data_IF_129707563314
#
_entry.id   IF_129707563314
#
_cell.length_a   1.000
_cell.length_b   1.000
_cell.length_c   1.000
_cell.angle_alpha   90.00
_cell.angle_beta   90.00
_cell.angle_gamma   90.00
#
_symmetry.space_group_name_H-M   'P 1'
#
loop_
_entity.id
_entity.type
_entity.pdbx_description
1 polymer ?
#
# COMPACT_ATOMS: atom_id res chain seq x y z
N UNK A 1 -0.49 -21.64 -20.76
CA UNK A 1 0.54 -21.51 -19.68
C UNK A 1 1.93 -20.96 -20.38
N UNK A 2 2.86 -21.82 -21.36
CA UNK A 2 3.64 -20.94 -21.88
C UNK A 2 3.52 -19.60 -22.40
N UNK A 3 2.79 -19.05 -23.18
CA UNK A 3 2.61 -17.63 -23.36
C UNK A 3 2.53 -16.89 -22.10
N UNK A 4 1.10 -17.30 -21.07
CA UNK A 4 1.40 -16.76 -19.85
C UNK A 4 2.80 -16.58 -19.05
N UNK A 5 3.47 -17.39 -19.21
CA UNK A 5 5.03 -17.40 -18.37
C UNK A 5 5.66 -16.41 -19.25
N UNK A 6 5.96 -16.54 -20.71
CA UNK A 6 6.63 -15.51 -21.43
C UNK A 6 6.02 -14.02 -21.23
N UNK A 7 4.51 -13.68 -21.11
CA UNK A 7 3.95 -12.42 -20.77
C UNK A 7 4.74 -12.27 -19.47
N UNK A 8 4.49 -12.94 -18.16
CA UNK A 8 4.89 -12.18 -17.28
C UNK A 8 6.35 -12.09 -16.77
N UNK A 9 7.32 -12.99 -17.48
CA UNK A 9 8.57 -12.65 -17.82
C UNK A 9 8.99 -11.21 -18.69
N UNK A 10 8.15 -11.09 -19.61
CA UNK A 10 8.10 -9.75 -20.53
C UNK A 10 8.16 -8.46 -19.92
N UNK A 11 6.94 -8.85 -18.91
CA UNK A 11 6.24 -7.39 -18.08
C UNK A 11 7.56 -7.17 -16.90
N UNK A 12 7.80 -8.57 -16.58
CA UNK A 12 8.82 -8.32 -15.02
C UNK A 12 9.78 -7.77 -15.73
N UNK A 13 10.55 -7.88 -16.79
CA UNK A 13 11.75 -7.72 -17.47
C UNK A 13 11.52 -6.09 -17.47
N UNK A 14 9.98 -6.03 -18.31
CA UNK A 14 10.21 -4.32 -18.58
C UNK A 14 10.08 -3.08 -17.40
N UNK A 15 9.37 -3.70 -15.94
CA UNK A 15 9.62 -3.39 -14.60
C UNK A 15 11.21 -2.95 -13.95
N UNK A 16 11.96 -3.58 -14.42
CA UNK A 16 13.21 -3.31 -14.39
C UNK A 16 14.20 -2.60 -14.33
N UNK A 17 13.66 -1.72 -15.29
CA UNK A 17 14.60 -0.86 -15.83
C UNK A 17 13.98 0.70 -15.29
N UNK A 18 12.72 0.48 -14.91
CA UNK A 18 11.99 1.64 -14.38
C UNK A 18 12.24 1.83 -12.97
N UNK A 19 12.17 0.75 -12.46
CA UNK A 19 13.03 0.71 -10.69
C UNK A 19 14.28 1.13 -10.77
N UNK A 20 15.01 0.82 -11.73
CA UNK A 20 16.71 1.24 -12.20
C UNK A 20 16.57 2.74 -12.05
N UNK A 21 15.22 3.08 -13.05
CA UNK A 21 15.43 5.11 -13.38
C UNK A 21 14.98 5.74 -11.99
N UNK A 22 14.04 5.10 -11.22
CA UNK A 22 13.72 5.85 -10.01
C UNK A 22 13.85 5.55 -8.90
N UNK A 23 15.14 4.60 -8.73
CA UNK A 23 15.81 4.05 -7.57
C UNK A 23 16.83 5.07 -7.22
N UNK A 24 17.63 5.75 -8.54
CA UNK A 24 18.83 6.75 -8.56
C UNK A 24 19.92 6.52 -7.19
N UNK A 25 20.03 7.79 -6.08
CA UNK A 25 21.21 7.13 -5.52
C UNK A 25 20.78 5.87 -4.15
N UNK A 26 19.59 5.57 -4.35
CA UNK A 26 18.65 4.69 -3.35
C UNK A 26 19.56 3.18 -3.74
N UNK A 27 20.25 3.27 -4.97
CA UNK A 27 20.22 2.22 -5.97
C UNK A 27 21.13 1.24 -5.20
N UNK A 28 22.17 1.83 -4.54
CA UNK A 28 23.68 1.06 -4.39
C UNK A 28 23.03 0.25 -2.65
N UNK A 29 21.99 0.02 -2.22
CA UNK A 29 21.30 -0.46 -1.11
C UNK A 29 20.14 -1.75 -1.63
N UNK A 30 20.99 -3.06 -1.83
CA UNK A 30 20.49 -4.49 -1.90
C UNK A 30 18.76 -4.68 -1.08
N UNK A 31 18.78 -3.55 0.04
CA UNK A 31 18.04 -3.53 0.85
C UNK A 31 16.96 -2.88 0.18
N UNK A 32 16.70 -1.59 -0.59
CA UNK A 32 15.83 -1.13 -1.43
C UNK A 32 15.02 -1.97 -2.25
N UNK A 33 16.23 -2.90 -2.65
CA UNK A 33 15.39 -4.14 -3.87
C UNK A 33 14.55 -4.36 -3.17
N UNK A 34 15.35 -5.45 -2.08
CA UNK A 34 14.62 -6.75 -1.41
C UNK A 34 13.14 -6.38 -1.01
N UNK A 35 13.06 -4.50 0.02
CA UNK A 35 11.74 -4.36 0.67
C UNK A 35 10.70 -4.06 -0.59
N UNK A 36 11.10 -3.37 -1.79
CA UNK A 36 10.42 -2.94 -2.88
C UNK A 36 9.46 -4.40 -3.17
N UNK A 37 10.46 -5.04 -3.75
CA UNK A 37 10.15 -6.46 -4.89
C UNK A 37 9.37 -7.47 -3.59
N UNK A 38 9.67 -7.47 -2.63
CA UNK A 38 9.16 -8.37 -1.29
C UNK A 38 7.96 -7.94 -0.92
N UNK A 39 7.42 -6.51 -1.01
CA UNK A 39 6.10 -5.59 -0.72
C UNK A 39 5.52 -6.61 -2.13
N UNK A 40 5.73 -6.17 -2.60
CA UNK A 40 4.83 -6.90 -4.43
C UNK A 40 4.35 -8.30 -4.37
N UNK A 41 5.41 -8.92 -3.94
CA UNK A 41 5.25 -10.24 -3.64
C UNK A 41 4.26 -10.55 -2.25
N UNK A 42 4.86 -9.89 -1.11
CA UNK A 42 3.85 -10.25 -0.16
C UNK A 42 2.36 -9.81 -0.66
N UNK A 43 1.98 -8.91 -1.30
CA UNK A 43 0.92 -7.99 -1.62
C UNK A 43 0.39 -9.06 -2.84
N UNK A 44 0.75 -9.97 -3.76
CA UNK A 44 0.36 -10.64 -4.68
C UNK A 44 0.14 -12.27 -4.30
N UNK A 45 0.94 -12.31 -3.28
CA UNK A 45 0.52 -13.58 -2.02
C UNK A 45 -0.74 -13.38 -1.66
N UNK A 46 -1.16 -12.21 -0.95
CA UNK A 46 -2.39 -12.06 -0.19
C UNK A 46 -3.42 -11.79 -0.90
N UNK A 47 -3.17 -11.48 -2.11
CA UNK A 47 -4.42 -11.70 -3.75
C UNK A 47 -4.81 -12.92 -4.00
N UNK A 48 -3.94 -13.82 -4.00
CA UNK A 48 -3.45 -15.41 -4.23
C UNK A 48 -4.99 -16.00 -3.08
N UNK A 49 -4.24 -15.40 -1.98
CA UNK A 49 -5.06 -16.29 -0.87
C UNK A 49 -6.00 -15.97 -0.51
N UNK A 50 -6.30 -14.90 -0.85
CA UNK A 50 -7.73 -14.32 -0.67
C UNK A 50 -8.34 -14.63 -1.25
N UNK A 51 -8.31 -14.88 -2.88
CA UNK A 51 -9.26 -15.37 -4.42
C UNK A 51 -9.34 -17.55 -3.50
N UNK A 52 -8.00 -17.49 -3.37
CA UNK A 52 -8.93 -19.04 -2.41
C UNK A 52 -9.70 -19.40 -1.81
N UNK A 53 -9.88 -18.45 -0.66
CA UNK A 53 -10.56 -18.30 0.32
C UNK A 53 -11.78 -17.51 0.16
N UNK A 54 -11.89 -16.88 -0.71
CA UNK A 54 -13.32 -16.48 -1.06
C UNK A 54 -13.64 -17.08 -2.46
N UNK A 55 -13.15 -17.86 -3.35
CA UNK A 55 -13.83 -18.86 -4.40
C UNK A 55 -14.64 -19.68 -3.71
N UNK A 56 -14.94 -20.02 -2.29
CA UNK A 56 -16.08 -20.96 -1.68
C UNK A 56 -17.27 -19.80 -1.09
N UNK A 57 -16.66 -18.49 -0.52
CA UNK A 57 -17.66 -18.42 -0.20
C UNK A 57 -18.10 -17.34 -0.93
N UNK A 58 -18.02 -16.69 -2.09
CA UNK A 58 -18.20 -15.39 -3.49
C UNK A 58 -19.28 -16.30 -4.32
N UNK A 59 -19.72 -17.13 -4.39
CA UNK A 59 -20.81 -17.73 -5.26
C UNK A 59 -22.25 -16.85 -4.69
N UNK A 60 -22.40 -16.35 -3.07
CA UNK A 60 -23.66 -15.93 -3.34
C UNK A 60 -23.48 -14.26 -2.72
N UNK A 61 -22.01 -13.65 -2.57
CA UNK A 61 -22.12 -12.14 -2.26
C UNK A 61 -21.41 -11.50 -2.48
N UNK A 62 -21.31 -11.89 -4.15
CA UNK A 62 -20.53 -10.39 -4.47
C UNK A 62 -18.90 -10.95 -5.25
N UNK A 63 -18.36 -9.79 -6.11
CA UNK A 63 -17.27 -9.69 -7.17
C UNK A 63 -15.94 -10.02 -5.99
N UNK A 64 -14.96 -11.32 -5.97
CA UNK A 64 -13.69 -11.21 -5.64
C UNK A 64 -13.45 -9.90 -5.78
N UNK A 65 -13.05 -8.60 -6.21
CA UNK A 65 -12.41 -7.83 -5.95
C UNK A 65 -12.29 -6.84 -5.25
N UNK A 66 -13.71 -7.20 -4.37
CA UNK A 66 -14.25 -6.00 -3.40
C UNK A 66 -13.26 -6.22 -2.00
N UNK A 67 -12.63 -7.64 -1.94
CA UNK A 67 -11.35 -8.42 -1.09
C UNK A 67 -10.03 -8.06 -0.91
N UNK A 68 -10.26 -7.12 -2.11
CA UNK A 68 -8.37 -7.52 -2.44
C UNK A 68 -7.82 -5.89 -1.49
N UNK A 69 -6.74 -6.24 -0.68
CA UNK A 69 -5.91 -4.96 -0.18
C UNK A 69 -5.35 -3.97 -1.12
N UNK A 70 -5.47 -3.13 -2.27
CA UNK A 70 -5.47 -2.91 -3.39
C UNK A 70 -4.15 -1.70 -2.66
N UNK A 71 -3.94 -1.27 -1.76
CA UNK A 71 -2.93 -0.20 -1.09
C UNK A 71 -1.91 -0.85 -0.32
N UNK A 72 -1.43 -2.00 -0.09
CA UNK A 72 -1.02 -2.61 0.87
C UNK A 72 -0.07 -2.29 0.59
N UNK A 73 1.22 -2.94 -0.66
CA UNK A 73 2.33 -2.63 -1.22
C UNK A 73 2.91 -1.09 -1.97
N UNK A 74 1.85 -0.08 -2.13
CA UNK A 74 2.05 1.00 -2.53
C UNK A 74 2.38 1.73 -0.97
N UNK A 75 1.64 1.52 0.06
CA UNK A 75 1.60 2.23 0.97
C UNK A 75 3.07 2.09 1.80
N UNK A 76 3.67 0.64 1.57
CA UNK A 76 4.66 0.26 2.72
C UNK A 76 5.33 1.04 1.99
N UNK A 77 5.80 0.82 0.65
CA UNK A 77 6.97 0.90 -0.03
C UNK A 77 6.96 3.38 -0.03
N UNK A 78 6.45 3.98 -0.15
CA UNK A 78 5.87 5.01 -0.14
C UNK A 78 6.07 5.27 1.05
N UNK A 79 6.35 4.72 1.98
CA UNK A 79 6.34 5.21 3.60
C UNK A 79 8.13 4.54 3.91
N UNK A 80 8.64 3.86 3.11
CA UNK A 80 9.74 3.08 3.63
C UNK A 80 10.90 4.06 2.80
N UNK A 81 10.47 4.29 1.16
CA UNK A 81 11.36 4.49 0.33
C UNK A 81 11.25 5.82 -0.38
N UNK A 82 9.47 6.89 -0.36
CA UNK A 82 9.69 7.56 -1.05
C UNK A 82 8.52 7.09 -2.35
N UNK A 83 8.16 8.24 -2.94
CA UNK A 83 6.94 8.33 -3.29
C UNK A 83 7.39 7.79 -4.68
N UNK A 84 8.28 8.12 -5.42
CA UNK A 84 8.94 7.49 -6.90
C UNK A 84 8.90 5.78 -6.30
N UNK A 85 9.51 4.96 -5.40
CA UNK A 85 9.16 3.54 -5.55
C UNK A 85 7.74 3.33 -5.16
N UNK A 86 7.16 4.31 -4.14
CA UNK A 86 5.94 3.72 -4.38
C UNK A 86 4.61 3.58 -5.42
N UNK A 87 4.62 4.88 -6.61
CA UNK A 87 4.95 4.36 -8.05
C UNK A 87 5.13 3.22 -8.57
N UNK A 88 6.21 3.21 -8.44
CA UNK A 88 6.54 1.97 -8.89
C UNK A 88 6.05 0.00 -9.09
N UNK A 89 5.77 0.42 -7.55
CA UNK A 89 5.01 -0.71 -6.55
C UNK A 89 3.80 -0.98 -7.11
N UNK A 90 3.12 0.19 -7.12
CA UNK A 90 1.55 0.80 -7.58
C UNK A 90 1.51 0.17 -9.55
N UNK A 91 2.70 0.84 -10.07
CA UNK A 91 2.06 0.21 -11.56
C UNK A 91 3.02 -1.34 -11.51
N UNK A 92 3.56 -1.91 -10.53
CA UNK A 92 4.58 -3.32 -10.75
C UNK A 92 2.75 -4.10 -10.61
N UNK A 93 1.98 -3.58 -9.28
CA UNK A 93 0.64 -4.43 -8.92
C UNK A 93 -0.48 -4.33 -9.75
N UNK A 94 -0.25 -3.50 -10.22
CA UNK A 94 -1.27 -3.43 -11.27
C UNK A 94 -0.98 -4.23 -12.35
N UNK A 95 0.00 -4.31 -13.23
CA UNK A 95 0.25 -5.34 -14.20
C UNK A 95 0.39 -6.94 -13.64
N UNK A 96 1.11 -7.40 -12.75
CA UNK A 96 1.39 -8.35 -12.05
C UNK A 96 0.11 -8.96 -11.77
N UNK A 97 -0.60 -8.16 -10.86
CA UNK A 97 -1.98 -8.46 -10.10
C UNK A 97 -3.03 -8.93 -11.36
N UNK A 98 -3.05 -8.40 -12.54
CA UNK A 98 -4.10 -8.74 -13.54
C UNK A 98 -3.80 -9.56 -14.12
N UNK A 99 -2.78 -10.11 -14.75
CA UNK A 99 -2.51 -10.98 -15.30
C UNK A 99 -2.40 -12.43 -14.19
N UNK A 100 -1.98 -12.75 -13.06
CA UNK A 100 -1.48 -13.65 -12.02
C UNK A 100 -3.10 -13.92 -10.96
N UNK A 101 -3.68 -12.70 -10.68
CA UNK A 101 -5.04 -13.17 -10.29
C UNK A 101 -6.29 -13.15 -11.23
N UNK A 102 -6.34 -13.01 -12.06
CA UNK A 102 -7.33 -13.13 -13.44
C UNK A 102 -7.04 -14.12 -14.70
N UNK A 103 -7.25 -15.24 -14.31
CA UNK A 103 -6.76 -16.24 -15.27
C UNK A 103 -7.83 -16.02 -16.57
N UNK A 104 -7.35 -16.36 -18.10
CA UNK A 104 -7.97 -16.11 -19.55
C UNK A 104 -9.44 -16.44 -18.87
N UNK A 105 -10.17 -17.26 -17.95
CA UNK A 105 -11.06 -17.82 -17.95
C UNK A 105 -12.41 -16.87 -17.45
N UNK A 106 -11.40 -15.54 -17.27
CA UNK A 106 -12.23 -14.51 -16.69
C UNK A 106 -12.82 -13.17 -17.53
N UNK A 107 -13.93 -13.00 -17.65
CA UNK A 107 -14.12 -11.73 -18.67
C UNK A 107 -13.58 -10.89 -18.61
N UNK A 108 -13.50 -10.38 -19.88
CA UNK A 108 -12.38 -9.21 -20.09
C UNK A 108 -12.39 -7.73 -19.32
N UNK A 109 -13.91 -7.79 -18.52
CA UNK A 109 -14.28 -6.78 -18.32
C UNK A 109 -13.83 -6.47 -16.54
N UNK A 110 -13.24 -7.11 -15.95
CA UNK A 110 -12.97 -7.97 -14.84
C UNK A 110 -11.75 -7.35 -14.80
N UNK A 111 -10.76 -7.95 -15.24
CA UNK A 111 -9.23 -7.69 -15.82
C UNK A 111 -9.38 -5.90 -15.60
N UNK A 112 -10.05 -5.54 -16.72
CA UNK A 112 -10.06 -3.58 -16.63
C UNK A 112 -10.31 -3.51 -15.15
N UNK A 113 -11.74 -3.80 -14.82
CA UNK A 113 -12.15 -3.10 -13.38
C UNK A 113 -10.30 -3.29 -11.98
N UNK A 114 -9.77 -4.14 -12.14
CA UNK A 114 -9.05 -5.03 -11.36
C UNK A 114 -7.60 -3.72 -11.83
N UNK A 115 -7.42 -3.42 -13.02
CA UNK A 115 -6.52 -2.13 -13.39
C UNK A 115 -6.60 -1.09 -12.97
N UNK A 116 -8.20 -1.13 -12.99
CA UNK A 116 -8.06 0.43 -13.01
C UNK A 116 -8.66 0.82 -11.31
N UNK A 117 -9.27 -0.07 -10.92
CA UNK A 117 -9.34 -0.15 -8.95
C UNK A 117 -7.77 0.10 -8.24
N UNK A 118 -6.49 -1.14 -8.92
CA UNK A 118 -5.28 -1.27 -8.90
C UNK A 118 -4.74 -0.01 -8.53
N UNK A 119 -4.69 0.66 -9.85
CA UNK A 119 -4.06 2.15 -10.67
C UNK A 119 -4.24 3.01 -9.69
N UNK A 120 -5.91 3.26 -9.25
CA UNK A 120 -6.17 4.82 -8.44
C UNK A 120 -5.80 4.56 -7.34
N UNK A 121 -6.20 3.57 -6.86
CA UNK A 121 -6.28 3.23 -5.63
C UNK A 121 -4.94 3.36 -4.80
N UNK A 122 -3.93 2.85 -5.54
CA UNK A 122 -2.43 2.92 -5.44
C UNK A 122 -1.96 4.04 -5.65
N UNK A 123 -2.23 5.05 -6.52
CA UNK A 123 -1.57 6.15 -6.64
C UNK A 123 -2.54 7.10 -5.71
N UNK A 124 -3.36 6.89 -5.19
CA UNK A 124 -4.05 7.98 -4.36
C UNK A 124 -3.30 7.76 -2.73
N UNK A 125 -3.23 6.47 -2.44
CA UNK A 125 -2.03 6.36 -1.63
C UNK A 125 -0.90 7.02 -1.46
N UNK A 126 -0.05 6.42 -2.41
CA UNK A 126 1.26 6.74 -2.76
C UNK A 126 0.84 8.81 -2.54
N UNK A 127 -0.11 9.29 -2.83
CA UNK A 127 -0.06 10.81 -3.08
C UNK A 127 -0.49 11.67 -1.34
N UNK A 128 -1.48 10.35 -0.70
CA UNK A 128 -1.76 10.72 0.54
C UNK A 128 -0.32 10.41 1.56
N UNK A 129 0.20 9.62 1.33
CA UNK A 129 1.37 9.49 1.85
C UNK A 129 2.96 9.94 1.86
N UNK A 130 3.10 10.78 1.10
CA UNK A 130 4.49 10.98 0.14
C UNK A 130 4.62 12.02 1.64
N UNK A 131 4.15 12.57 2.58
CA UNK A 131 4.81 13.89 3.59
C UNK A 131 3.82 13.22 4.81
N UNK A 132 4.32 12.44 5.32
CA UNK A 132 3.97 11.04 6.71
C UNK A 132 4.94 12.11 7.75
N UNK A 133 4.07 13.07 8.52
CA UNK A 133 4.16 13.41 9.56
C UNK A 133 3.93 12.44 11.10
N UNK A 134 2.68 11.94 11.02
CA UNK A 134 2.11 11.09 12.16
C UNK A 134 1.52 9.93 11.28
N UNK A 135 1.56 8.87 12.58
CA UNK A 135 0.82 7.73 12.21
C UNK A 135 -0.66 7.52 11.87
N UNK A 136 -1.30 8.66 12.54
CA UNK A 136 -2.61 8.95 12.14
C UNK A 136 -3.12 9.20 10.81
N UNK A 137 -2.05 9.59 10.02
CA UNK A 137 -2.36 10.31 8.13
C UNK A 137 -2.41 8.89 7.92
N UNK A 138 -1.56 7.86 8.36
CA UNK A 138 -1.76 6.39 7.62
C UNK A 138 -3.09 6.06 7.41
N UNK A 139 -4.17 5.80 8.82
CA UNK A 139 -5.58 5.87 9.08
C UNK A 139 -6.15 6.76 8.11
N UNK A 140 -6.02 8.23 7.61
CA UNK A 140 -6.45 8.72 6.88
C UNK A 140 -6.74 8.58 5.47
N UNK A 141 -5.31 7.87 5.05
CA UNK A 141 -4.93 7.58 3.86
C UNK A 141 -6.02 6.19 3.72
N UNK A 142 -5.97 5.53 4.48
CA UNK A 142 -7.33 4.20 4.44
C UNK A 142 -8.40 4.39 4.06
N UNK A 143 -8.62 5.72 4.95
CA UNK A 143 -10.17 6.11 5.29
C UNK A 143 -10.58 7.19 3.24
N UNK A 144 -9.76 7.67 3.19
CA UNK A 144 -10.13 8.47 1.34
C UNK A 144 -9.54 7.22 0.58
N UNK A 145 -8.65 6.37 0.35
CA UNK A 145 -8.56 4.96 0.03
C UNK A 145 -9.49 4.34 -0.07
N UNK A 146 -10.30 3.47 0.86
CA UNK A 146 -11.52 2.70 0.92
C UNK A 146 -12.35 3.87 0.56
N UNK A 147 -13.01 4.86 0.87
CA UNK A 147 -13.89 5.58 -0.06
C UNK A 147 -13.67 5.68 -1.48
N UNK A 148 -12.48 5.75 -1.90
CA UNK A 148 -12.45 5.93 -3.31
C UNK A 148 -12.51 4.29 -3.76
N UNK A 149 -11.98 3.47 -3.45
CA UNK A 149 -12.45 2.06 -3.78
C UNK A 149 -14.13 1.70 -3.76
N UNK A 150 -14.71 2.02 -2.68
CA UNK A 150 -16.36 1.51 -2.71
C UNK A 150 -16.53 2.55 -3.97
N UNK A 151 -16.94 3.96 -4.20
CA UNK A 151 -17.47 4.80 -5.24
C UNK A 151 -16.95 3.95 -6.79
N UNK A 152 -15.65 3.62 -6.71
CA UNK A 152 -15.44 2.64 -7.72
C UNK A 152 -16.12 1.56 -8.56
N UNK A 153 -16.21 0.98 -7.26
CA UNK A 153 -17.01 -0.17 -7.15
C UNK A 153 -18.48 -0.02 -7.46
N UNK A 154 -18.98 1.14 -7.17
CA UNK A 154 -20.49 1.51 -7.27
C UNK A 154 -20.41 1.95 -9.10
N UNK A 155 -19.92 2.55 -9.29
CA UNK A 155 -19.41 2.65 -10.82
C UNK A 155 -19.73 2.01 -11.76
N UNK A 156 -18.25 0.75 -11.55
CA UNK A 156 -18.14 -0.24 -12.29
C UNK A 156 -18.94 -1.28 -12.46
N UNK A 157 -20.13 -1.24 -11.42
CA UNK A 157 -20.95 -1.89 -11.62
C UNK A 157 -20.39 -3.70 -10.75
N UNK A 158 -19.38 -3.20 -9.96
CA UNK A 158 -19.21 -4.59 -9.34
C UNK A 158 -19.80 -4.31 -8.19
N UNK A 159 -20.23 -3.50 -7.57
CA UNK A 159 -21.74 -3.95 -6.60
C UNK A 159 -22.86 -3.28 -7.34
N UNK A 160 -23.85 -3.93 -7.27
CA UNK A 160 -25.19 -3.85 -8.41
C UNK A 160 -26.08 -2.91 -7.13
N UNK A 161 -25.91 -1.93 -7.51
CA UNK A 161 -26.91 -0.99 -6.77
C UNK A 161 -28.43 -1.34 -7.51
N UNK A 162 -28.57 -1.94 -8.35
CA UNK A 162 -30.03 -2.16 -8.68
C UNK A 162 -30.68 -3.18 -7.98
N UNK A 163 -29.88 -3.94 -7.04
CA UNK A 163 -30.18 -4.95 -5.87
C UNK A 163 -30.70 -4.36 -4.81
N UNK A 164 -30.43 -2.66 -4.80
CA UNK A 164 -31.47 -2.28 -3.44
C UNK A 164 -32.90 -2.80 -2.94
N UNK A 165 -33.45 -2.50 -3.97
CA UNK A 165 -34.77 -2.54 -3.96
C UNK A 165 -35.30 -4.27 -3.18
N UNK A 166 -34.33 -5.17 -2.96
CA UNK A 166 -34.98 -6.35 -3.02
C UNK A 166 -33.47 -7.20 -2.29
N UNK A 167 -32.59 -5.79 -2.35
CA UNK A 167 -31.08 -7.29 -1.42
C UNK A 167 -30.42 -6.00 -0.62
N UNK A 168 -31.06 -4.97 0.01
CA UNK A 168 -30.56 -3.83 0.74
C UNK A 168 -29.62 -4.55 1.34
N UNK A 169 -29.20 -5.54 2.65
CA UNK A 169 -28.65 -6.30 3.28
C UNK A 169 -27.27 -6.74 2.64
N UNK A 170 -27.28 -7.14 1.43
CA UNK A 170 -26.02 -7.35 0.69
C UNK A 170 -25.61 -6.10 0.13
N UNK A 171 -26.35 -5.22 -0.12
CA UNK A 171 -25.44 -4.32 -1.38
C UNK A 171 -24.51 -3.45 0.21
N UNK A 172 -25.36 -3.07 1.10
CA UNK A 172 -24.77 -2.74 2.69
C UNK A 172 -23.11 -3.47 2.95
N UNK A 173 -23.87 -4.99 3.17
CA UNK A 173 -22.67 -5.65 3.46
C UNK A 173 -21.03 -5.14 2.18
N UNK A 174 -21.58 -5.56 0.96
CA UNK A 174 -20.30 -4.85 -0.56
C UNK A 174 -19.72 -3.74 -0.08
N UNK A 175 -20.52 -2.62 0.17
CA UNK A 175 -20.13 -1.47 0.42
C UNK A 175 -19.28 -1.36 1.90
N UNK A 176 -19.49 -2.34 2.58
CA UNK A 176 -18.74 -2.25 4.38
C UNK A 176 -17.81 -2.91 4.13
N UNK A 177 -17.52 -3.95 3.21
CA UNK A 177 -16.31 -4.58 2.67
C UNK A 177 -15.14 -4.31 2.38
N UNK A 178 -16.00 -3.42 0.67
CA UNK A 178 -14.91 -2.54 0.16
C UNK A 178 -14.20 -1.67 0.97
N UNK A 179 -15.26 -0.68 1.63
CA UNK A 179 -14.30 -0.20 2.34
C UNK A 179 -13.80 -0.50 3.53
N UNK A 180 -13.97 -1.32 4.22
CA UNK A 180 -13.40 -1.95 5.60
C UNK A 180 -12.05 -2.64 4.98
N UNK A 181 -11.38 -3.15 4.66
CA UNK A 181 -10.58 -4.17 3.75
C UNK A 181 -9.48 -2.86 3.35
N UNK A 182 -9.81 -1.84 2.70
CA UNK A 182 -8.61 -0.70 2.94
C UNK A 182 -8.81 0.06 4.32
N UNK A 183 -9.57 0.39 5.24
CA UNK A 183 -9.41 0.43 6.80
C UNK A 183 -8.47 -0.46 7.46
N UNK A 184 -8.71 -1.73 7.53
CA UNK A 184 -7.81 -2.66 7.89
C UNK A 184 -6.90 -3.15 7.48
N UNK A 185 -6.55 -2.61 6.01
CA UNK A 185 -4.96 -2.96 5.74
C UNK A 185 -4.19 -1.40 6.39
N UNK A 186 -4.55 -0.77 6.27
CA UNK A 186 -4.10 0.82 6.64
C UNK A 186 -3.53 0.53 8.13
N UNK A 187 -4.62 0.15 9.29
CA UNK A 187 -4.59 -0.58 10.86
C UNK A 187 -3.39 -1.33 10.65
N UNK A 188 -3.40 -2.36 9.58
CA UNK A 188 -2.35 -3.50 9.97
C UNK A 188 -0.82 -3.05 9.60
N UNK A 189 -0.73 -2.31 8.24
CA UNK A 189 -0.09 -1.46 8.04
C UNK A 189 1.13 -0.60 9.08
N UNK A 190 -0.04 0.02 9.64
CA UNK A 190 0.27 1.13 11.02
C UNK A 190 0.93 0.44 12.16
N UNK A 191 1.01 -0.82 12.58
CA UNK A 191 1.00 -1.61 13.32
C UNK A 191 2.25 -2.58 13.05
N UNK A 192 2.86 -2.81 11.51
CA UNK A 192 3.64 -4.12 11.21
C UNK A 192 4.90 -3.05 11.09
N UNK A 193 4.77 -1.49 10.02
CA UNK A 193 5.41 -0.86 10.06
C UNK A 193 6.96 -0.83 10.52
N UNK A 194 6.63 -0.59 12.34
CA UNK A 194 8.29 -0.44 13.54
C UNK A 194 8.92 -1.30 12.83
N UNK A 195 8.11 -2.64 12.83
CA UNK A 195 8.92 -4.05 12.61
C UNK A 195 10.09 -4.49 11.19
N UNK A 196 8.85 -3.70 10.28
CA UNK A 196 9.76 -3.45 8.93
C UNK A 196 11.01 -2.73 9.20
N UNK A 197 10.46 -1.29 9.43
CA UNK A 197 11.53 -0.35 9.90
C UNK A 197 12.73 -1.21 10.43
N UNK A 198 12.73 -1.55 11.56
CA UNK A 198 13.64 -2.06 12.71
C UNK A 198 14.58 -3.43 11.69
N UNK A 199 13.56 -4.12 11.17
CA UNK A 199 14.41 -5.68 9.94
C UNK A 199 15.12 -5.19 9.32
N UNK A 200 14.76 -3.97 8.36
CA UNK A 200 15.91 -2.87 7.47
C UNK A 200 16.88 -2.39 7.96
N UNK A 201 16.57 -1.88 8.94
CA UNK A 201 17.10 -0.78 9.68
C UNK A 201 17.03 0.42 9.06
N UNK A 202 15.90 1.21 8.83
CA UNK A 202 15.29 1.77 7.75
C UNK A 202 15.01 3.20 8.82
N UNK A 203 15.54 3.97 8.54
CA UNK A 203 14.77 5.18 9.67
C UNK A 203 13.85 6.23 8.66
N UNK A 204 12.52 5.67 8.84
CA UNK A 204 11.48 6.62 7.86
C UNK A 204 11.39 8.01 8.86
N UNK A 205 10.29 9.14 8.10
CA UNK A 205 10.75 10.78 7.93
C UNK A 205 9.90 10.33 10.00
N UNK A 206 8.93 9.68 9.90
CA UNK A 206 8.02 9.53 11.31
C UNK A 206 9.18 8.80 12.65
N UNK A 207 9.97 8.12 11.80
CA UNK A 207 11.17 7.49 13.40
C UNK A 207 12.17 9.12 13.75
N UNK A 208 12.35 9.70 12.93
CA UNK A 208 12.75 10.54 12.81
C UNK A 208 12.61 11.69 13.96
N UNK A 209 11.35 11.89 13.43
CA UNK A 209 10.07 12.81 14.45
C UNK A 209 9.98 12.45 15.76
N UNK A 210 9.69 11.23 15.77
CA UNK A 210 9.26 10.13 17.46
C UNK A 210 10.92 10.28 18.07
N UNK A 211 11.68 10.36 17.22
CA UNK A 211 13.45 10.57 18.27
C UNK A 211 13.26 11.71 18.77
N UNK A 212 13.10 12.62 17.77
CA UNK A 212 13.38 14.49 18.31
C UNK A 212 12.30 14.77 19.17
N UNK A 213 11.56 13.77 19.45
CA UNK A 213 10.46 14.39 20.60
C UNK A 213 10.70 14.51 22.03
N UNK A 214 11.02 15.78 22.63
CA UNK A 214 11.18 16.46 23.96
C UNK A 214 11.17 15.72 24.81
N UNK A 215 10.11 15.41 25.04
CA UNK A 215 9.21 14.16 26.36
C UNK A 215 10.45 12.84 26.34
N UNK A 216 11.13 12.04 25.27
CA UNK A 216 11.58 10.75 25.54
C UNK A 216 12.61 11.24 26.78
N UNK A 217 13.15 10.16 27.51
CA UNK A 217 13.85 10.23 28.83
C UNK A 217 15.06 10.17 28.29
N UNK A 218 15.48 9.93 27.20
CA UNK A 218 16.70 10.26 27.12
C UNK A 218 17.10 11.91 26.60
N UNK A 219 16.13 12.75 25.77
CA UNK A 219 16.02 14.02 25.91
C UNK A 219 15.77 14.67 27.27
N UNK A 220 15.11 14.33 27.77
CA UNK A 220 14.82 14.91 29.12
C UNK A 220 16.42 15.08 30.03
N UNK A 221 16.34 13.36 30.17
CA UNK A 221 18.14 13.58 30.85
C UNK A 221 19.57 14.41 30.11
N UNK A 222 19.62 14.63 28.77
CA UNK A 222 20.28 15.57 28.50
C UNK A 222 20.19 17.12 28.51
N UNK A 223 18.62 17.26 28.74
CA UNK A 223 18.14 18.75 29.21
C UNK A 223 19.19 19.57 30.58
N UNK A 224 18.65 18.00 31.20
CA UNK A 224 19.29 18.36 32.76
C UNK A 224 20.43 18.30 32.90
N UNK A 225 21.27 17.13 32.79
CA UNK A 225 22.50 16.98 32.84
C UNK A 225 24.02 17.79 31.76
N UNK A 226 23.02 18.00 30.74
CA UNK A 226 24.04 19.03 29.66
C UNK A 226 23.25 19.95 29.35
N UNK A 227 22.93 20.81 29.87
CA UNK A 227 21.94 22.29 29.15
C UNK A 227 22.44 22.46 28.14
N UNK A 228 23.86 22.61 28.16
CA UNK A 228 24.88 23.57 27.34
C UNK A 228 24.84 23.00 26.21
N UNK A 229 25.02 21.69 26.07
CA UNK A 229 25.78 21.02 24.82
C UNK A 229 23.42 20.57 24.41
N UNK A 230 22.56 20.59 24.81
CA UNK A 230 21.28 20.50 24.20
C UNK A 230 20.73 21.48 23.53
N UNK A 231 21.41 22.93 23.86
CA UNK A 231 20.78 24.77 23.76
C UNK A 231 22.01 24.17 21.95
N UNK A 232 23.45 24.33 22.22
CA UNK A 232 23.97 24.09 21.35
C UNK A 232 23.57 23.42 19.67
N UNK A 233 23.19 21.72 20.20
CA UNK A 233 22.68 21.37 19.18
C UNK A 233 21.05 21.39 18.69
N UNK A 234 20.28 22.09 19.69
CA UNK A 234 19.35 23.29 19.09
C UNK A 234 19.53 23.95 18.14
N UNK A 235 20.73 25.09 18.43
CA UNK A 235 21.01 26.08 17.40
C UNK A 235 21.68 25.87 16.35
N UNK A 236 22.31 24.73 15.91
CA UNK A 236 22.50 23.90 14.76
C UNK A 236 21.87 23.23 14.60
N UNK A 237 20.84 22.23 15.20
CA UNK A 237 19.26 22.37 14.05
C UNK A 237 18.65 23.26 13.46
N UNK A 238 18.61 24.23 13.62
CA UNK A 238 17.73 25.46 13.24
C UNK A 238 18.73 26.35 12.06
N UNK A 239 19.96 25.96 11.83
CA UNK A 239 20.84 26.38 10.99
C UNK A 239 20.57 25.91 9.96
N UNK A 240 20.84 24.41 9.60
CA UNK A 240 20.73 23.17 8.96
C UNK A 240 19.60 23.11 7.81
#
# INVERSE_FOLDING_TARGET
HVSEAFLLFSVTLALMPMYWLCAGSLRRKNKTFVVTWGAVLVQLLFFGLIRHVTADITSDIGNELLYLPYMMAPLVVTVLLGTLLGMVATISICMLGGFFILPEQYAPEKQVQFWILSSLSGMLTVLLTHNLRNRAQLLRAGFFVGLLVMVLCCIMGVINLQAWDYNLTGVLVCLAVAFGVSMLTSVLISGVLPIIEGAFKIITPISWLEMADMNRPLMKRLQMEAPGTFHHCLMVAQLA
#
